data_IF_277032025024
#
_entry.id   IF_277032025024
#
_cell.length_a   1.000
_cell.length_b   1.000
_cell.length_c   1.000
_cell.angle_alpha   90.00
_cell.angle_beta   90.00
_cell.angle_gamma   90.00
#
_symmetry.space_group_name_H-M   'P 1'
#
loop_
_entity.id
_entity.type
_entity.pdbx_description
1 polymer ?
#
# COMPACT_ATOMS: atom_id res chain seq x y z
N UNK A 1 10.04 16.06 -18.99
CA UNK A 1 8.47 15.90 -19.11
C UNK A 1 7.63 16.94 -20.14
N UNK A 2 6.88 16.20 -20.86
CA UNK A 2 5.85 16.85 -21.23
C UNK A 2 4.23 17.15 -21.33
N UNK A 3 3.54 18.58 -21.29
CA UNK A 3 2.59 18.51 -20.65
C UNK A 3 1.75 19.47 -21.77
N UNK A 4 0.55 18.84 -22.14
CA UNK A 4 -0.16 19.60 -22.86
C UNK A 4 -1.69 20.18 -22.18
N UNK A 5 -1.89 21.18 -22.60
CA UNK A 5 -2.49 22.22 -22.47
C UNK A 5 -3.86 22.64 -23.67
N UNK A 6 -4.98 22.51 -23.57
CA UNK A 6 -6.18 22.88 -24.70
C UNK A 6 -7.65 23.18 -23.91
N UNK A 7 -7.61 24.34 -24.40
CA UNK A 7 -9.08 25.07 -24.52
C UNK A 7 -10.26 23.49 -24.71
N UNK A 8 -10.25 23.32 -25.54
CA UNK A 8 -10.98 22.11 -25.80
C UNK A 8 -10.71 21.07 -26.28
N UNK A 9 -10.97 19.79 -25.79
CA UNK A 9 -10.47 18.86 -26.50
C UNK A 9 -11.79 17.49 -26.83
N UNK A 10 -11.59 17.02 -27.61
CA UNK A 10 -12.71 16.06 -28.20
C UNK A 10 -12.33 14.60 -28.63
N UNK A 11 -12.80 13.46 -27.99
CA UNK A 11 -12.01 12.01 -28.51
C UNK A 11 -13.33 11.70 -29.65
N UNK A 12 -12.63 11.35 -30.31
CA UNK A 12 -12.92 10.59 -31.82
C UNK A 12 -12.83 9.16 -31.69
N UNK A 13 -14.08 8.35 -31.63
CA UNK A 13 -13.65 7.64 -31.85
C UNK A 13 -13.26 6.59 -33.50
N UNK A 14 -12.77 5.92 -33.95
CA UNK A 14 -12.39 5.71 -35.47
C UNK A 14 -12.10 4.06 -35.38
N UNK A 15 -13.21 3.67 -35.51
CA UNK A 15 -13.11 2.39 -35.81
C UNK A 15 -12.43 1.70 -34.09
N UNK A 16 -11.38 0.86 -34.37
CA UNK A 16 -10.36 0.89 -33.31
C UNK A 16 -9.12 1.50 -32.70
N UNK A 17 -9.44 2.80 -33.36
CA UNK A 17 -8.40 4.09 -32.66
C UNK A 17 -9.09 5.11 -32.12
N UNK A 18 -8.75 5.36 -30.89
CA UNK A 18 -9.13 6.30 -30.15
C UNK A 18 -8.33 7.32 -30.32
N UNK A 19 -8.87 8.94 -30.67
CA UNK A 19 -7.78 9.52 -30.83
C UNK A 19 -8.39 10.82 -29.97
N UNK A 20 -7.76 11.71 -29.03
CA UNK A 20 -8.16 12.88 -28.43
C UNK A 20 -7.78 13.67 -30.03
N UNK A 21 -8.72 14.66 -30.11
CA UNK A 21 -8.17 16.01 -31.03
C UNK A 21 -8.82 17.50 -29.76
N UNK A 22 -7.40 17.93 -29.57
CA UNK A 22 -7.21 18.91 -28.62
C UNK A 22 -7.31 20.28 -29.56
N UNK A 23 -7.91 21.20 -29.30
CA UNK A 23 -8.02 22.94 -30.16
C UNK A 23 -7.46 23.87 -29.22
N UNK A 24 -6.58 24.49 -29.83
CA UNK A 24 -6.13 25.98 -29.67
C UNK A 24 -5.44 25.70 -27.42
N UNK A 25 -4.15 25.06 -27.81
CA UNK A 25 -3.37 25.29 -26.67
C UNK A 25 -2.03 24.88 -26.97
N UNK A 26 -1.46 24.43 -25.59
CA UNK A 26 -0.14 24.94 -25.82
C UNK A 26 0.62 23.36 -25.25
N UNK A 27 1.91 23.15 -25.78
CA UNK A 27 2.81 21.80 -25.26
C UNK A 27 4.11 22.70 -24.12
N UNK A 28 4.15 22.52 -23.19
CA UNK A 28 5.02 22.44 -22.67
C UNK A 28 6.54 21.59 -22.29
N UNK A 29 7.18 21.41 -23.07
CA UNK A 29 8.35 20.74 -23.05
C UNK A 29 9.64 21.60 -21.97
N UNK A 30 9.92 20.29 -21.03
CA UNK A 30 10.91 20.64 -20.19
C UNK A 30 12.64 20.08 -20.19
N UNK A 31 13.24 20.99 -21.10
CA UNK A 31 14.63 21.03 -21.75
C UNK A 31 15.67 20.54 -20.28
N UNK A 32 16.69 20.13 -20.80
CA UNK A 32 17.85 19.56 -19.92
C UNK A 32 18.30 20.99 -19.11
N UNK A 33 18.57 21.77 -18.41
CA UNK A 33 19.13 22.78 -17.60
C UNK A 33 17.83 23.53 -17.43
N UNK A 34 16.22 22.86 -16.97
CA UNK A 34 15.41 23.82 -16.02
C UNK A 34 14.76 24.89 -17.06
N UNK A 35 15.26 25.34 -18.24
CA UNK A 35 14.21 26.23 -19.40
C UNK A 35 12.57 24.81 -20.07
N UNK A 36 11.84 26.16 -20.04
CA UNK A 36 10.83 25.15 -20.64
C UNK A 36 10.35 25.90 -22.31
N UNK A 37 10.45 24.96 -22.96
CA UNK A 37 10.51 25.53 -24.45
C UNK A 37 8.58 25.36 -24.67
N UNK A 38 7.49 26.16 -25.32
CA UNK A 38 6.45 25.97 -25.17
C UNK A 38 6.08 26.07 -26.56
N UNK A 39 5.58 25.86 -27.11
CA UNK A 39 4.96 25.22 -28.46
C UNK A 39 3.45 25.30 -28.73
N UNK A 40 3.00 26.58 -29.45
CA UNK A 40 1.55 26.76 -29.16
C UNK A 40 0.71 25.98 -30.82
N UNK A 41 -0.58 25.16 -30.54
CA UNK A 41 -0.82 24.60 -32.02
C UNK A 41 -2.54 24.97 -31.59
N UNK A 42 -2.77 25.06 -32.94
CA UNK A 42 -4.32 25.10 -33.51
C UNK A 42 -5.03 24.26 -33.21
N UNK A 43 -4.70 23.26 -33.54
CA UNK A 43 -5.33 21.93 -33.47
C UNK A 43 -3.56 20.55 -33.56
N UNK A 44 -4.46 19.51 -32.34
CA UNK A 44 -3.29 18.72 -32.25
C UNK A 44 -4.25 17.38 -32.22
N UNK A 45 -3.74 15.94 -32.91
CA UNK A 45 -4.41 15.21 -32.52
C UNK A 45 -3.37 13.96 -31.81
N UNK A 46 -3.79 13.24 -30.32
CA UNK A 46 -3.62 12.83 -29.93
C UNK A 46 -3.74 11.52 -29.89
N UNK A 47 -2.76 10.36 -30.26
CA UNK A 47 -3.66 8.82 -30.38
C UNK A 47 -3.41 8.49 -28.45
N UNK A 48 -4.81 7.83 -28.73
CA UNK A 48 -5.11 7.38 -27.33
C UNK A 48 -4.63 6.18 -27.44
N UNK A 49 -4.60 5.37 -28.72
CA UNK A 49 -4.90 3.89 -28.55
C UNK A 49 -3.18 3.56 -28.01
N UNK A 50 -2.18 4.08 -28.03
CA UNK A 50 -1.49 3.72 -26.79
C UNK A 50 -1.66 3.55 -25.67
N UNK A 51 -2.68 4.09 -25.11
CA UNK A 51 -2.85 4.41 -23.60
C UNK A 51 -4.08 3.19 -23.50
N UNK A 52 -4.45 3.12 -24.64
CA UNK A 52 -5.94 2.02 -24.45
C UNK A 52 -5.34 0.92 -25.08
N UNK A 53 -4.27 0.51 -25.06
CA UNK A 53 -3.45 -0.87 -25.49
C UNK A 53 -3.86 -2.17 -25.32
N UNK A 54 -4.45 -2.48 -26.18
CA UNK A 54 -5.22 -3.67 -26.29
C UNK A 54 -6.74 -3.75 -27.03
N UNK A 55 -6.88 -3.31 -28.04
CA UNK A 55 -8.43 -4.15 -28.28
C UNK A 55 -9.11 -5.05 -28.18
N UNK A 56 -8.91 -5.31 -26.54
CA UNK A 56 -9.69 -6.42 -25.56
C UNK A 56 -10.39 -5.72 -24.20
N UNK A 57 -10.98 -6.25 -23.80
CA UNK A 57 -11.90 -6.02 -22.58
C UNK A 57 -11.03 -5.40 -21.26
N UNK A 58 -11.08 -4.58 -20.85
CA UNK A 58 -10.21 -3.98 -19.77
C UNK A 58 -9.52 -5.16 -18.85
N UNK A 59 -8.49 -5.36 -18.58
CA UNK A 59 -8.08 -6.67 -17.67
C UNK A 59 -7.93 -6.36 -16.23
N UNK A 60 -9.47 -6.97 -15.70
CA UNK A 60 -9.62 -6.73 -13.98
C UNK A 60 -9.16 -7.44 -13.56
N UNK A 61 -8.38 -7.23 -12.91
CA UNK A 61 -7.69 -8.21 -11.90
C UNK A 61 -8.65 -8.49 -11.12
N UNK A 62 -8.28 -9.38 -10.14
CA UNK A 62 -8.82 -10.03 -9.19
C UNK A 62 -9.33 -8.61 -8.25
N UNK A 63 -8.11 -8.07 -7.67
CA UNK A 63 -8.15 -6.51 -6.86
C UNK A 63 -9.36 -5.46 -7.36
N UNK A 64 -9.71 -5.82 -8.57
CA UNK A 64 -10.41 -4.85 -8.99
C UNK A 64 -12.05 -5.41 -9.39
N UNK A 65 -12.19 -6.56 -8.92
CA UNK A 65 -13.42 -7.15 -9.24
C UNK A 65 -14.09 -6.80 -7.63
N UNK A 66 -15.34 -7.16 -8.28
CA UNK A 66 -16.74 -6.44 -7.26
C UNK A 66 -16.68 -8.07 -6.04
N UNK A 67 -17.08 -7.80 -5.13
CA UNK A 67 -17.34 -8.91 -4.08
C UNK A 67 -18.20 -10.24 -4.09
N UNK A 68 -19.31 -9.39 -4.63
CA UNK A 68 -20.75 -10.71 -5.41
C UNK A 68 -19.48 -11.51 -6.45
N UNK A 69 -18.41 -11.10 -7.24
CA UNK A 69 -18.21 -11.80 -8.64
C UNK A 69 -17.08 -12.80 -8.02
N UNK A 70 -16.36 -12.43 -6.91
CA UNK A 70 -15.19 -13.02 -6.31
C UNK A 70 -15.88 -14.30 -5.90
N UNK A 71 -17.01 -14.49 -5.54
CA UNK A 71 -17.88 -15.60 -5.12
C UNK A 71 -18.29 -16.87 -5.99
N UNK A 72 -18.89 -15.88 -6.70
CA UNK A 72 -18.83 -16.79 -8.00
C UNK A 72 -18.54 -15.97 -9.32
N UNK A 73 -17.36 -16.34 -9.76
CA UNK A 73 -16.36 -15.62 -10.89
C UNK A 73 -16.75 -16.50 -12.03
N UNK A 74 -17.18 -15.78 -13.18
CA UNK A 74 -17.67 -16.19 -14.59
C UNK A 74 -16.55 -17.06 -14.87
N UNK A 75 -16.55 -18.24 -15.42
CA UNK A 75 -15.80 -19.74 -15.67
C UNK A 75 -14.87 -19.01 -17.19
N UNK A 76 -15.68 -18.29 -17.96
CA UNK A 76 -15.29 -17.87 -19.26
C UNK A 76 -14.53 -16.60 -19.33
N UNK A 77 -14.04 -16.05 -17.95
CA UNK A 77 -12.89 -15.13 -17.54
C UNK A 77 -11.71 -15.33 -17.96
N UNK A 78 -10.63 -14.76 -18.50
CA UNK A 78 -9.43 -15.44 -19.19
C UNK A 78 -8.68 -14.93 -18.31
N UNK A 79 -9.41 -14.10 -17.15
CA UNK A 79 -7.93 -13.80 -15.91
C UNK A 79 -7.86 -14.90 -15.16
N UNK A 80 -9.67 -15.19 -14.56
CA UNK A 80 -9.76 -16.55 -14.05
C UNK A 80 -9.29 -18.01 -14.41
N UNK A 81 -9.14 -18.20 -15.33
CA UNK A 81 -8.74 -19.02 -16.34
C UNK A 81 -7.32 -19.01 -15.64
N UNK A 82 -6.64 -17.93 -16.55
CA UNK A 82 -5.15 -18.07 -16.13
C UNK A 82 -4.95 -18.29 -14.41
N UNK A 83 -5.47 -17.56 -13.71
CA UNK A 83 -5.25 -17.80 -12.16
C UNK A 83 -6.47 -17.87 -10.87
N UNK A 84 -7.28 -19.29 -11.27
CA UNK A 84 -8.09 -18.97 -10.52
C UNK A 84 -8.02 -18.84 -9.17
N UNK A 85 -6.47 -19.76 -8.56
CA UNK A 85 -6.29 -19.08 -6.99
C UNK A 85 -6.01 -18.02 -6.44
N UNK A 86 -5.74 -16.81 -7.52
CA UNK A 86 -5.41 -15.17 -6.90
C UNK A 86 -7.08 -14.28 -6.69
N UNK A 87 -8.14 -15.20 -7.23
CA UNK A 87 -9.62 -14.76 -7.51
C UNK A 87 -9.99 -15.41 -5.54
N UNK A 88 -9.29 -16.64 -5.12
CA UNK A 88 -9.99 -17.28 -4.19
C UNK A 88 -9.08 -16.29 -2.97
N UNK A 89 -7.26 -16.26 -3.24
CA UNK A 89 -6.77 -15.30 -2.29
C UNK A 89 -7.55 -13.91 -1.93
N UNK A 90 -7.98 -13.27 -3.32
CA UNK A 90 -8.24 -11.99 -2.61
C UNK A 90 -9.59 -12.44 -2.20
N UNK A 91 -10.43 -13.35 -1.86
CA UNK A 91 -11.78 -13.25 -1.46
C UNK A 91 -11.38 -13.01 0.23
N UNK A 92 -10.59 -14.17 0.58
CA UNK A 92 -9.55 -14.22 2.16
C UNK A 92 -9.52 -13.16 1.89
N UNK A 93 -8.44 -12.44 1.52
CA UNK A 93 -7.57 -11.59 1.89
C UNK A 93 -8.51 -9.97 2.16
N UNK A 94 -9.94 -10.03 1.52
CA UNK A 94 -10.77 -9.03 2.21
C UNK A 94 -12.05 -9.34 3.17
N UNK A 95 -12.07 -10.97 3.28
CA UNK A 95 -12.37 -11.28 4.77
C UNK A 95 -11.65 -10.36 6.09
N UNK A 96 -10.09 -11.33 5.88
CA UNK A 96 -9.66 -10.99 7.25
C UNK A 96 -8.98 -9.48 6.73
N UNK A 97 -9.40 -8.59 5.98
CA UNK A 97 -8.87 -7.07 5.92
C UNK A 97 -9.74 -6.53 7.53
N UNK A 98 -11.23 -6.97 7.40
CA UNK A 98 -12.06 -6.54 8.12
C UNK A 98 -11.63 -6.66 9.89
N UNK A 99 -10.93 -7.99 10.00
CA UNK A 99 -10.97 -8.23 11.57
C UNK A 99 -9.75 -7.21 11.95
N UNK A 100 -8.47 -7.00 11.17
CA UNK A 100 -7.23 -6.55 11.78
C UNK A 100 -7.84 -4.77 12.63
N UNK A 101 -8.41 -4.09 12.55
CA UNK A 101 -9.08 -3.67 13.38
C UNK A 101 -8.94 -3.62 14.44
N UNK A 102 -9.65 -4.66 14.32
CA UNK A 102 -9.92 -5.39 16.06
C UNK A 102 -8.93 -5.87 16.41
N UNK A 103 -8.43 -6.94 15.95
CA UNK A 103 -7.14 -6.93 16.09
C UNK A 103 -6.27 -5.85 16.45
N UNK A 104 -5.87 -4.58 16.30
CA UNK A 104 -5.09 -3.57 16.69
C UNK A 104 -5.30 -2.95 17.82
N UNK A 105 -7.08 -3.13 18.11
CA UNK A 105 -7.82 -1.97 19.16
C UNK A 105 -7.46 -3.43 20.37
N UNK A 106 -7.26 -4.67 20.11
CA UNK A 106 -6.96 -6.01 21.26
C UNK A 106 -5.91 -5.91 21.77
N UNK A 107 -4.69 -5.87 20.78
CA UNK A 107 -3.27 -5.41 20.98
C UNK A 107 -2.90 -4.26 21.25
N UNK A 108 -3.49 -2.87 21.36
CA UNK A 108 -3.47 -1.71 22.04
C UNK A 108 -3.88 -2.03 23.71
N UNK A 109 -4.92 -2.88 23.94
CA UNK A 109 -5.35 -2.43 24.94
C UNK A 109 -4.72 -3.68 26.18
N UNK A 110 -4.23 -5.06 25.55
CA UNK A 110 -3.38 -5.67 25.77
C UNK A 110 -1.81 -4.99 26.22
N UNK A 111 -1.60 -3.93 25.73
CA UNK A 111 0.12 -3.36 25.82
C UNK A 111 -0.53 -1.86 26.58
N UNK A 112 -1.13 -1.28 26.69
CA UNK A 112 -1.66 -0.82 27.37
C UNK A 112 -2.81 -0.06 29.37
N UNK A 113 -3.43 -1.35 28.51
CA UNK A 113 -4.81 -1.30 29.48
C UNK A 113 -4.39 -1.74 31.00
N UNK A 114 -3.23 -2.58 31.35
CA UNK A 114 -2.80 -2.46 32.84
C UNK A 114 -1.41 -1.91 33.09
N UNK A 115 -1.15 -0.50 32.16
CA UNK A 115 0.16 0.21 32.29
C UNK A 115 0.18 0.99 33.89
N UNK A 116 -0.02 0.54 34.51
CA UNK A 116 0.58 0.47 36.23
C UNK A 116 1.31 1.38 36.14
N UNK A 117 2.20 2.96 36.31
CA UNK A 117 3.60 3.75 36.42
C UNK A 117 4.43 3.72 34.78
N UNK A 118 4.37 4.64 34.50
CA UNK A 118 5.38 5.04 33.53
C UNK A 118 6.69 5.01 34.03
N UNK A 119 6.71 4.68 35.17
CA UNK A 119 8.09 4.79 35.95
C UNK A 119 8.82 3.55 35.65
N UNK A 120 8.59 2.33 35.02
CA UNK A 120 9.23 1.09 34.84
C UNK A 120 9.41 0.52 33.84
N UNK A 121 8.89 1.05 32.78
CA UNK A 121 9.11 0.86 31.39
C UNK A 121 9.84 1.74 30.59
N UNK A 122 11.27 0.58 30.30
CA UNK A 122 12.05 0.87 29.36
C UNK A 122 11.75 1.14 27.53
N UNK A 123 10.28 0.76 27.65
CA UNK A 123 10.04 1.24 26.24
C UNK A 123 8.71 2.03 26.23
N UNK A 124 8.15 3.06 25.55
CA UNK A 124 7.07 3.14 25.50
C UNK A 124 6.13 2.94 25.04
N UNK A 125 5.01 2.15 25.48
CA UNK A 125 3.66 1.27 25.51
C UNK A 125 3.02 1.71 23.84
N UNK A 126 3.10 2.42 23.19
CA UNK A 126 3.15 3.20 22.26
C UNK A 126 3.74 2.07 21.17
N UNK A 127 5.26 2.83 21.03
CA UNK A 127 6.15 2.04 20.36
C UNK A 127 6.24 0.28 20.47
N UNK A 128 6.01 -0.23 21.49
CA UNK A 128 5.41 -1.70 21.78
C UNK A 128 4.24 -2.30 21.22
N UNK A 129 2.73 -1.43 20.89
CA UNK A 129 1.43 -1.74 20.69
C UNK A 129 1.68 -1.42 19.21
N UNK A 130 2.33 -0.70 18.21
CA UNK A 130 2.78 -0.33 17.14
C UNK A 130 3.66 -1.29 16.16
N UNK A 131 4.52 -1.54 17.30
CA UNK A 131 5.59 -3.02 16.93
C UNK A 131 4.90 -4.12 16.82
N UNK A 132 4.15 -4.13 17.66
CA UNK A 132 3.08 -5.66 17.79
C UNK A 132 2.35 -5.94 16.57
N UNK A 133 1.45 -4.82 16.64
CA UNK A 133 1.28 -4.55 15.26
C UNK A 133 0.96 -4.52 13.61
N UNK A 134 1.98 -3.81 14.04
CA UNK A 134 2.74 -3.88 12.44
C UNK A 134 3.55 -5.55 12.26
N UNK A 135 3.94 -6.25 12.81
CA UNK A 135 4.06 -7.82 12.64
C UNK A 135 3.34 -8.36 12.28
N UNK A 136 2.01 -8.49 13.53
CA UNK A 136 0.75 -9.27 12.82
C UNK A 136 0.37 -8.41 11.64
N UNK A 137 0.21 -7.65 11.20
CA UNK A 137 -0.28 -7.01 9.84
C UNK A 137 0.59 -7.42 8.57
N UNK A 138 2.45 -7.77 9.05
CA UNK A 138 3.23 -8.61 8.13
C UNK A 138 2.77 -9.81 8.03
N UNK A 139 2.87 -10.78 9.11
CA UNK A 139 2.53 -11.45 8.94
C UNK A 139 1.39 -12.24 8.25
N UNK A 140 0.44 -11.54 8.44
CA UNK A 140 -0.99 -11.54 7.29
C UNK A 140 -1.03 -11.55 5.89
N UNK A 141 0.23 -10.57 5.65
CA UNK A 141 -0.28 -9.88 4.32
C UNK A 141 0.86 -11.54 3.58
N UNK A 142 2.44 -11.57 4.74
CA UNK A 142 3.08 -12.86 3.59
C UNK A 142 1.58 -13.68 3.26
N UNK A 143 1.21 -14.26 4.65
CA UNK A 143 0.48 -15.39 4.78
C UNK A 143 -1.05 -15.73 3.24
N UNK A 144 -1.40 -14.20 3.28
CA UNK A 144 -2.26 -14.09 2.38
C UNK A 144 -1.33 -13.97 0.63
N UNK A 145 -0.32 -13.90 0.48
CA UNK A 145 0.91 -14.43 -0.56
C UNK A 145 1.01 -15.58 -0.95
N UNK A 146 1.28 -16.37 0.15
CA UNK A 146 1.73 -17.53 0.26
C UNK A 146 -0.28 -18.42 -0.26
N UNK A 147 -1.09 -17.82 -0.43
CA UNK A 147 -2.35 -18.54 -0.58
C UNK A 147 -2.49 -18.76 -2.40
N UNK A 148 -1.67 -17.72 -2.82
CA UNK A 148 -1.26 -17.74 -4.03
C UNK A 148 -0.75 -18.50 -5.33
N UNK A 149 0.30 -18.86 -3.95
CA UNK A 149 1.20 -20.01 -4.50
C UNK A 149 0.43 -21.57 -4.39
N UNK A 150 -0.76 -21.46 -3.32
CA UNK A 150 -0.69 -22.99 -2.50
C UNK A 150 -1.99 -22.91 -1.72
N UNK A 151 -3.14 -23.36 -2.80
CA UNK A 151 -4.11 -22.96 -2.22
C UNK A 151 -4.78 -23.68 -1.48
N UNK A 152 -4.17 -24.65 -0.77
CA UNK A 152 -4.34 -25.50 0.85
C UNK A 152 -3.86 -24.37 2.17
N UNK A 153 -3.28 -23.53 1.92
CA UNK A 153 -2.70 -22.49 2.66
C UNK A 153 -3.80 -21.36 3.13
N UNK A 154 -4.57 -21.38 2.95
CA UNK A 154 -6.17 -20.60 3.06
C UNK A 154 -6.34 -20.51 4.60
N UNK A 155 -6.68 -21.70 5.35
CA UNK A 155 -6.42 -21.52 6.92
C UNK A 155 -5.48 -20.52 7.30
N UNK A 156 -4.51 -20.13 7.17
CA UNK A 156 -3.26 -19.27 7.85
C UNK A 156 -3.95 -18.09 7.78
N UNK A 157 -4.26 -18.02 6.67
CA UNK A 157 -4.81 -16.11 6.56
C UNK A 157 -5.43 -15.80 7.72
N UNK A 158 -6.44 -16.75 8.02
CA UNK A 158 -7.68 -16.61 9.48
C UNK A 158 -6.65 -16.97 10.53
N UNK A 159 -5.75 -17.70 10.55
CA UNK A 159 -5.19 -17.76 11.60
C UNK A 159 -4.46 -16.81 13.17
N UNK A 160 -3.54 -16.27 11.67
CA UNK A 160 -3.08 -15.51 11.87
C UNK A 160 -3.32 -14.28 12.66
N UNK A 161 -4.70 -13.49 12.05
CA UNK A 161 -5.33 -12.24 12.97
C UNK A 161 -6.10 -13.26 14.50
N UNK A 162 -6.49 -13.89 14.43
CA UNK A 162 -7.24 -14.95 15.43
C UNK A 162 -5.99 -15.26 16.31
N UNK A 163 -4.74 -15.83 16.13
CA UNK A 163 -4.14 -15.79 17.03
C UNK A 163 -3.25 -14.66 17.51
N UNK A 164 -3.55 -13.89 17.38
CA UNK A 164 -2.99 -12.23 18.02
C UNK A 164 -4.09 -12.08 18.50
N UNK A 165 -5.51 -11.97 18.54
CA UNK A 165 -6.12 -11.72 18.62
C UNK A 165 -6.63 -12.31 20.23
N UNK A 166 -6.15 -13.63 20.01
CA UNK A 166 -6.34 -14.85 21.20
C UNK A 166 -5.09 -14.60 22.00
N UNK A 167 -4.15 -14.21 21.85
CA UNK A 167 -2.71 -13.97 22.83
C UNK A 167 -3.15 -12.88 23.03
N UNK A 168 -4.20 -11.83 22.73
CA UNK A 168 -4.11 -10.45 23.19
C UNK A 168 -5.31 -10.53 24.01
N UNK A 169 -6.09 -11.30 24.28
CA UNK A 169 -6.97 -11.51 24.86
C UNK A 169 -6.94 -12.05 26.05
N UNK A 170 -5.74 -13.27 26.21
CA UNK A 170 -5.57 -13.95 27.08
C UNK A 170 -4.79 -13.28 28.07
N UNK A 171 -3.63 -12.18 27.81
CA UNK A 171 -2.94 -10.65 28.17
C UNK A 171 -3.69 -10.06 29.36
N UNK A 172 -5.32 -9.62 28.34
CA UNK A 172 -5.99 -8.78 28.87
C UNK A 172 -6.87 -9.63 30.22
N UNK A 173 -7.04 -10.82 29.72
CA UNK A 173 -7.69 -11.73 30.64
C UNK A 173 -7.47 -12.08 32.16
N UNK A 174 -5.91 -12.14 31.96
CA UNK A 174 -4.63 -12.69 33.04
C UNK A 174 -4.30 -11.09 33.70
N UNK A 175 -4.48 -10.04 33.75
CA UNK A 175 -4.21 -8.68 33.67
C UNK A 175 -2.21 -8.63 33.74
N UNK A 176 -2.13 -9.46 32.32
CA UNK A 176 -0.78 -9.00 32.14
C UNK A 176 -0.82 -8.15 31.71
N UNK A 177 0.52 -7.46 31.27
CA UNK A 177 1.12 -6.41 30.17
C UNK A 177 1.74 -7.21 29.39
N UNK A 178 1.46 -6.70 27.94
CA UNK A 178 1.87 -7.53 26.87
C UNK A 178 3.46 -6.59 26.66
N UNK A 179 4.72 -7.05 26.98
CA UNK A 179 5.79 -6.37 26.63
C UNK A 179 6.56 -6.90 25.24
N UNK A 180 7.46 -6.42 24.94
CA UNK A 180 8.03 -7.01 23.59
C UNK A 180 9.47 -7.80 24.21
N UNK A 181 10.42 -8.50 24.01
CA UNK A 181 11.15 -9.31 24.09
C UNK A 181 12.48 -8.44 24.47
N UNK A 182 13.00 -8.05 25.80
CA UNK A 182 14.42 -7.14 25.47
C UNK A 182 15.23 -6.42 24.75
N UNK A 183 15.56 -7.88 24.05
CA UNK A 183 16.28 -8.45 23.31
C UNK A 183 15.85 -7.92 21.72
N UNK A 184 14.93 -7.52 21.52
CA UNK A 184 13.99 -7.12 19.98
C UNK A 184 13.57 -6.14 20.46
N UNK A 185 13.27 -5.14 21.62
CA UNK A 185 13.48 -3.84 22.21
C UNK A 185 14.95 -2.96 21.60
N UNK A 186 15.99 -3.96 22.12
CA UNK A 186 17.02 -3.22 21.81
C UNK A 186 17.62 -2.97 20.71
N UNK A 187 17.05 -4.25 19.77
CA UNK A 187 17.44 -3.70 18.50
C UNK A 187 16.42 -2.96 17.48
N UNK A 188 15.02 -2.90 17.98
CA UNK A 188 14.38 -2.02 17.70
C UNK A 188 14.93 -0.21 17.87
N UNK A 189 14.98 0.00 18.88
CA UNK A 189 15.86 1.16 19.41
C UNK A 189 17.29 2.01 18.68
N UNK A 190 18.13 0.68 18.75
CA UNK A 190 19.34 0.78 17.93
C UNK A 190 19.28 1.25 16.67
N UNK A 191 18.20 0.52 16.00
CA UNK A 191 17.79 1.14 14.62
C UNK A 191 17.01 2.13 14.45
N UNK A 192 16.29 2.50 14.98
CA UNK A 192 15.62 4.07 15.09
C UNK A 192 16.44 4.89 15.11
N UNK A 193 17.92 4.63 16.60
CA UNK A 193 18.70 5.82 16.43
C UNK A 193 19.28 6.09 15.28
N UNK A 194 20.27 4.65 14.78
CA UNK A 194 20.99 5.02 13.38
C UNK A 194 19.99 5.58 12.25
N UNK A 195 18.47 5.39 12.36
CA UNK A 195 17.87 5.75 11.15
C UNK A 195 17.94 7.90 11.36
N UNK A 196 17.32 7.70 12.51
CA UNK A 196 17.25 9.44 13.11
C UNK A 196 18.67 10.16 12.49
N UNK A 197 19.67 9.26 13.50
CA UNK A 197 21.06 9.76 13.07
C UNK A 197 21.88 10.33 11.53
N UNK A 198 21.09 9.25 10.86
CA UNK A 198 21.06 9.51 9.40
C UNK A 198 20.44 10.63 8.35
N UNK A 199 19.30 10.26 9.41
CA UNK A 199 18.38 11.53 8.58
C UNK A 199 18.60 13.09 9.57
N UNK A 200 19.54 13.41 10.48
CA UNK A 200 20.04 14.31 10.92
C UNK A 200 21.08 14.96 10.11
N UNK A 201 22.06 13.91 9.88
CA UNK A 201 23.71 14.02 9.29
C UNK A 201 22.49 14.82 7.71
N UNK A 202 21.98 14.02 7.21
CA UNK A 202 21.18 14.84 5.96
C UNK A 202 20.42 16.52 5.42
N UNK A 203 19.81 16.33 7.06
CA UNK A 203 19.14 17.91 7.24
C UNK A 203 20.19 18.89 7.14
N UNK A 204 21.79 18.25 7.81
CA UNK A 204 22.85 19.17 8.25
C UNK A 204 23.77 19.26 6.95
N UNK A 205 23.54 18.85 6.23
CA UNK A 205 24.65 18.48 4.78
C UNK A 205 23.66 19.88 3.91
N UNK A 206 22.25 19.28 3.76
CA UNK A 206 21.48 20.04 2.94
C UNK A 206 21.51 21.79 3.43
N UNK A 207 22.11 22.15 4.96
CA UNK A 207 21.90 23.76 4.99
C UNK A 207 23.23 24.01 4.99
N UNK A 208 24.06 23.30 4.91
CA UNK A 208 25.71 24.07 4.22
C UNK A 208 25.63 24.65 2.81
N UNK A 209 25.03 23.21 2.01
CA UNK A 209 24.69 23.26 0.62
C UNK A 209 23.71 24.78 0.14
N UNK A 210 23.32 25.33 0.74
CA UNK A 210 22.57 26.47 1.07
C UNK A 210 22.95 27.62 1.38
N UNK A 211 23.65 27.72 2.27
CA UNK A 211 24.86 28.86 2.55
C UNK A 211 25.82 29.09 1.85
N UNK A 212 26.53 28.47 0.93
CA UNK A 212 27.62 28.52 0.29
C UNK A 212 27.25 29.15 -1.52
N UNK A 213 25.74 28.93 -1.47
CA UNK A 213 25.13 29.95 -2.51
C UNK A 213 25.16 31.10 -2.70
N UNK A 214 25.32 31.77 -2.13
CA UNK A 214 25.15 33.76 -1.57
C UNK A 214 26.64 34.39 -2.27
#
# INVERSE_FOLDING_TARGET
DLVYYAKYGTVVEKGDENVLVMQDGEIHRKLPGNDISVIRFLSYAFDLSVFTASNGTPKLYPKDRTLPYLFNPDPHDPEFKKSPQSFRAELHRRFTEWVYPIVFALISLAVIGNARSHREGRINPLVTAVTIALVARWAGYFAANQVQSSANLWPVVYLIPLGFSAVSIWFIATNRTMELPVTLADRLISGLRLIGDRMMFMRFWRRDASEGAT
#
